data_IF_680477787665
#
_entry.id   IF_680477787665
#
_cell.length_a   1.000
_cell.length_b   1.000
_cell.length_c   1.000
_cell.angle_alpha   90.00
_cell.angle_beta   90.00
_cell.angle_gamma   90.00
#
_symmetry.space_group_name_H-M   'P 1'
#
loop_
_entity.id
_entity.type
_entity.pdbx_description
1 polymer ?
#
# COMPACT_ATOMS: atom_id res chain seq x y z
N UNK A 1 8.63 6.05 11.16
CA UNK A 1 9.43 5.62 12.59
C UNK A 1 8.39 5.00 13.79
N UNK A 2 7.12 5.61 13.68
CA UNK A 2 6.28 4.90 14.74
C UNK A 2 5.62 3.30 13.99
N UNK A 3 5.48 3.54 13.01
CA UNK A 3 5.18 1.91 12.62
C UNK A 3 6.39 1.11 13.05
N UNK A 4 7.36 1.20 12.37
CA UNK A 4 8.38 0.72 12.67
C UNK A 4 8.95 0.14 14.24
N UNK A 5 8.30 1.14 15.24
CA UNK A 5 8.58 0.73 16.81
C UNK A 5 7.67 -0.24 16.89
N UNK A 6 6.48 0.38 16.59
CA UNK A 6 5.09 -1.04 17.04
C UNK A 6 5.28 -2.64 16.45
N UNK A 7 5.96 -2.14 15.47
CA UNK A 7 6.32 -3.37 15.22
C UNK A 7 7.22 -4.44 15.55
N UNK A 8 8.18 -3.30 15.94
CA UNK A 8 9.03 -3.80 16.95
C UNK A 8 8.68 -4.33 18.07
N UNK A 9 8.13 -3.48 18.99
CA UNK A 9 7.42 -3.56 20.92
C UNK A 9 6.55 -4.40 20.41
N UNK A 10 5.36 -4.48 19.42
CA UNK A 10 4.36 -5.43 19.42
C UNK A 10 3.95 -6.49 18.59
N UNK A 11 5.03 -6.97 17.89
CA UNK A 11 4.83 -7.93 16.46
C UNK A 11 4.60 -7.91 15.12
N UNK A 12 4.77 -8.11 14.18
CA UNK A 12 4.50 -7.68 12.75
C UNK A 12 2.73 -7.48 12.64
N UNK A 13 2.15 -8.12 13.23
CA UNK A 13 0.62 -7.84 12.91
C UNK A 13 -0.03 -6.41 13.49
N UNK A 14 0.41 -5.67 14.29
CA UNK A 14 -0.05 -4.86 15.55
C UNK A 14 -0.83 -3.60 14.74
N UNK A 15 -0.11 -3.39 13.14
CA UNK A 15 -0.60 -2.18 12.44
C UNK A 15 -2.12 -2.85 11.78
N UNK A 16 -2.02 -3.90 11.71
CA UNK A 16 -2.92 -4.39 11.13
C UNK A 16 -4.31 -4.49 12.24
N UNK A 17 -4.05 -5.43 13.60
CA UNK A 17 -5.00 -5.58 14.46
C UNK A 17 -5.34 -4.01 14.95
N UNK A 18 -4.68 -3.29 15.03
CA UNK A 18 -5.29 -1.52 15.30
C UNK A 18 -6.14 -1.22 14.71
N UNK A 19 -6.03 -1.41 13.41
CA UNK A 19 -7.05 -0.84 12.09
C UNK A 19 -8.60 -1.55 12.44
N UNK A 20 -8.37 -2.81 12.89
CA UNK A 20 -9.67 -4.08 12.73
C UNK A 20 -11.06 -2.93 13.39
N UNK A 21 -10.84 -2.04 15.05
CA UNK A 21 -11.58 -1.27 15.69
C UNK A 21 -12.62 -0.25 14.39
N UNK A 22 -11.58 0.27 13.91
CA UNK A 22 -11.58 1.28 13.03
C UNK A 22 -12.67 0.74 12.07
N UNK A 23 -12.32 -0.22 11.10
CA UNK A 23 -13.07 -1.31 10.37
C UNK A 23 -14.51 -1.06 10.43
N UNK A 24 -14.49 -1.74 11.76
CA UNK A 24 -16.03 -2.40 12.30
C UNK A 24 -16.79 -1.28 12.39
N UNK A 25 -16.49 0.12 12.69
CA UNK A 25 -17.44 1.46 12.96
C UNK A 25 -17.40 1.98 11.83
N UNK A 26 -16.64 1.69 10.63
CA UNK A 26 -17.22 2.53 9.25
C UNK A 26 -18.02 1.53 8.86
N UNK A 27 -19.03 2.51 8.11
CA UNK A 27 -20.33 2.72 8.00
C UNK A 27 -19.97 2.24 6.06
N UNK A 28 -20.52 1.79 5.42
CA UNK A 28 -20.42 1.03 4.28
C UNK A 28 -20.43 -0.12 3.38
N UNK A 29 -20.71 -0.25 2.32
CA UNK A 29 -20.62 -1.62 1.32
C UNK A 29 -19.33 -2.03 1.13
N UNK A 30 -18.76 -1.23 1.11
CA UNK A 30 -16.87 -1.25 0.70
C UNK A 30 -16.46 -0.18 0.97
N UNK A 31 -15.40 -0.95 1.92
CA UNK A 31 -13.94 -0.37 2.98
C UNK A 31 -13.18 -0.25 2.02
N UNK A 32 -12.33 1.13 1.98
CA UNK A 32 -11.31 0.86 1.44
C UNK A 32 -10.02 0.71 3.25
N UNK A 33 -9.26 -0.08 2.27
CA UNK A 33 -8.24 0.16 4.03
C UNK A 33 -6.89 0.55 2.61
N UNK A 34 -5.86 1.91 2.95
CA UNK A 34 -4.93 2.03 2.44
C UNK A 34 -3.56 1.70 3.21
N UNK A 35 -2.53 1.69 2.72
CA UNK A 35 -1.27 1.66 3.22
C UNK A 35 -0.67 0.41 4.08
N UNK A 36 -1.42 -0.54 2.99
CA UNK A 36 -0.32 -1.78 3.91
C UNK A 36 0.75 -2.36 2.99
N UNK A 37 1.59 -2.55 3.53
CA UNK A 37 2.67 -2.94 3.59
C UNK A 37 3.66 -3.89 3.47
N UNK A 38 3.04 -5.04 4.80
CA UNK A 38 3.61 -6.38 4.53
C UNK A 38 2.43 -7.16 4.38
N UNK A 39 3.13 -8.53 4.18
CA UNK A 39 1.93 -9.65 3.74
C UNK A 39 1.48 -10.01 5.30
N UNK A 40 2.36 -9.28 6.03
CA UNK A 40 1.20 -9.90 8.17
C UNK A 40 -0.36 -9.28 8.29
N UNK A 41 0.50 -7.73 7.70
CA UNK A 41 -1.65 -6.76 7.59
C UNK A 41 -2.13 -7.85 6.71
N UNK A 42 -2.14 -8.43 5.26
CA UNK A 42 -2.79 -8.89 4.60
C UNK A 42 -3.56 -10.29 5.31
N UNK A 43 -2.88 -10.51 5.83
CA UNK A 43 -3.09 -12.24 6.38
C UNK A 43 -4.09 -11.51 7.67
N UNK A 44 -3.92 -10.71 8.38
CA UNK A 44 -4.88 -10.32 9.35
C UNK A 44 -6.28 -10.37 8.68
N UNK A 45 -6.15 -9.21 7.48
CA UNK A 45 -7.56 -8.65 7.36
C UNK A 45 -7.95 -9.82 6.29
N UNK A 46 -7.18 -10.51 5.71
CA UNK A 46 -7.80 -12.45 5.17
C UNK A 46 -8.68 -12.71 6.31
N UNK A 47 -7.90 -12.86 7.16
CA UNK A 47 -8.76 -13.76 8.35
C UNK A 47 -9.83 -13.52 9.13
N UNK A 48 -10.19 -11.67 9.00
CA UNK A 48 -11.51 -10.88 9.53
C UNK A 48 -12.36 -10.68 8.59
N UNK A 49 -12.10 -10.64 7.55
CA UNK A 49 -13.22 -10.52 6.05
C UNK A 49 -12.70 -11.45 4.83
N UNK A 50 -13.50 -11.84 4.57
CA UNK A 50 -13.47 -13.19 4.07
C UNK A 50 -13.85 -12.07 2.55
N UNK A 51 -14.29 -11.07 2.02
CA UNK A 51 -14.57 -10.46 0.90
C UNK A 51 -13.19 -9.60 0.52
N UNK A 52 -12.39 -9.53 1.15
CA UNK A 52 -10.66 -8.67 1.52
C UNK A 52 -10.22 -9.09 -0.08
N UNK A 53 -9.78 -8.00 -0.97
CA UNK A 53 -8.92 -8.19 -1.70
C UNK A 53 -8.41 -6.73 -1.81
N UNK A 54 -7.12 -7.78 -2.68
CA UNK A 54 -6.09 -7.29 -2.35
C UNK A 54 -6.18 -6.22 -4.44
N UNK A 55 -5.85 -4.67 -4.15
CA UNK A 55 -5.35 -4.12 -5.26
C UNK A 55 -4.14 -3.29 -5.57
N UNK A 56 -3.35 -3.75 -5.90
CA UNK A 56 -2.00 -3.10 -5.82
C UNK A 56 -1.45 -2.00 -7.07
N UNK A 57 -1.12 -1.18 -6.81
CA UNK A 57 -0.73 -0.18 -7.91
C UNK A 57 0.55 -0.09 -7.93
N UNK A 58 1.31 -0.65 -9.49
CA UNK A 58 2.58 -0.85 -9.59
C UNK A 58 3.04 0.68 -10.60
N UNK A 59 4.46 0.73 -10.03
CA UNK A 59 4.94 1.83 -11.22
C UNK A 59 6.36 1.64 -10.64
N UNK A 60 7.43 1.74 -11.61
CA UNK A 60 8.70 1.50 -11.62
C UNK A 60 9.51 2.41 -10.37
N UNK A 61 10.61 1.96 -10.28
CA UNK A 61 11.25 2.99 -9.57
C UNK A 61 11.57 4.04 -10.07
N UNK A 62 12.06 4.14 -11.07
CA UNK A 62 12.22 5.45 -11.85
C UNK A 62 11.07 6.33 -11.89
N UNK A 63 9.94 6.11 -12.41
CA UNK A 63 8.78 6.69 -12.28
C UNK A 63 8.23 6.90 -11.21
N UNK A 64 8.37 6.35 -9.99
CA UNK A 64 7.85 6.65 -8.60
C UNK A 64 8.87 7.82 -8.43
N UNK A 65 10.64 7.84 -8.40
CA UNK A 65 11.38 9.03 -7.99
C UNK A 65 10.99 9.99 -8.35
N UNK A 66 10.37 10.41 -10.08
CA UNK A 66 10.29 11.42 -10.79
C UNK A 66 9.53 11.67 -10.27
N UNK A 67 8.37 11.39 -10.22
CA UNK A 67 6.73 12.05 -9.40
C UNK A 67 7.09 12.51 -7.86
N UNK A 68 8.15 11.99 -6.94
CA UNK A 68 8.43 12.34 -5.98
C UNK A 68 9.17 13.61 -6.57
N UNK A 69 10.32 14.03 -7.22
CA UNK A 69 10.69 15.17 -7.79
C UNK A 69 9.86 16.12 -7.70
N UNK A 70 8.49 16.20 -9.15
CA UNK A 70 7.66 16.70 -9.06
C UNK A 70 6.55 17.09 -8.06
N UNK A 71 6.07 16.39 -7.50
CA UNK A 71 5.31 16.54 -6.09
C UNK A 71 6.04 17.56 -5.06
N UNK A 72 7.56 17.57 -4.57
CA UNK A 72 8.14 18.34 -4.24
C UNK A 72 7.60 18.79 -2.63
N UNK A 73 7.17 17.89 -2.25
CA UNK A 73 6.78 17.72 -0.52
C UNK A 73 7.90 18.05 0.36
N UNK A 74 7.59 18.04 1.46
CA UNK A 74 8.62 18.85 2.30
C UNK A 74 9.62 17.80 2.84
N UNK A 75 8.81 16.34 3.12
CA UNK A 75 9.44 14.71 3.24
C UNK A 75 9.91 14.39 2.36
N UNK A 76 9.22 14.08 0.63
CA UNK A 76 10.29 14.26 -0.27
C UNK A 76 11.48 14.33 -0.59
N UNK A 77 12.73 13.54 -0.67
CA UNK A 77 14.01 13.75 -1.15
C UNK A 77 14.27 13.56 -2.45
N UNK A 78 15.09 14.62 -3.12
CA UNK A 78 15.80 15.04 -4.28
C UNK A 78 17.28 14.16 -4.67
N UNK A 79 17.68 13.62 -3.32
CA UNK A 79 18.29 12.83 -3.36
C UNK A 79 17.84 11.32 -3.77
N UNK A 80 18.11 10.92 -5.40
CA UNK A 80 18.29 9.34 -5.43
C UNK A 80 18.72 8.30 -4.89
N UNK A 81 20.13 8.77 -3.93
CA UNK A 81 20.42 7.24 -2.76
C UNK A 81 19.49 7.25 -1.46
N UNK A 82 18.96 8.48 -1.21
CA UNK A 82 18.08 8.65 0.06
C UNK A 82 16.78 8.09 -0.37
N UNK A 83 16.34 8.00 -1.69
CA UNK A 83 15.30 7.46 -2.32
C UNK A 83 15.09 6.02 -2.12
N UNK A 84 16.35 5.68 -3.10
CA UNK A 84 16.59 4.33 -2.82
C UNK A 84 16.94 3.52 -1.54
N UNK A 85 16.94 4.26 -0.48
CA UNK A 85 17.61 3.04 1.09
C UNK A 85 16.17 3.32 1.37
N UNK A 86 15.02 4.52 1.11
CA UNK A 86 13.43 4.16 1.77
C UNK A 86 13.10 3.34 1.03
N UNK A 87 12.88 3.24 -0.32
CA UNK A 87 12.25 2.40 -1.41
C UNK A 87 12.91 0.90 -0.78
N UNK A 88 14.10 0.34 -0.76
CA UNK A 88 14.57 -0.72 0.14
C UNK A 88 13.96 -1.05 1.07
N UNK A 89 14.10 -0.35 2.23
CA UNK A 89 13.35 -0.38 3.67
C UNK A 89 11.67 -0.70 3.61
N UNK A 90 11.08 0.04 2.55
CA UNK A 90 9.72 -0.36 2.19
C UNK A 90 9.64 -1.81 1.87
N UNK A 91 10.65 -2.44 0.90
CA UNK A 91 10.17 -3.57 -0.05
C UNK A 91 10.51 -4.76 1.60
N UNK A 92 11.53 -3.85 1.84
CA UNK A 92 12.11 -4.82 3.14
C UNK A 92 10.99 -5.50 4.20
N UNK A 93 9.74 -4.35 4.41
CA UNK A 93 8.67 -5.28 5.18
C UNK A 93 7.85 -6.01 4.44
N UNK A 94 7.98 -6.54 2.72
CA UNK A 94 7.56 -7.54 2.42
C UNK A 94 6.51 -6.88 1.14
N UNK A 95 6.47 -5.83 1.11
CA UNK A 95 5.78 -5.09 0.00
C UNK A 95 5.81 -5.70 -1.16
N UNK A 96 6.80 -6.16 -1.81
CA UNK A 96 7.03 -6.57 -2.98
C UNK A 96 6.36 -8.02 -3.32
N UNK A 97 6.11 -8.82 -1.94
CA UNK A 97 5.33 -10.14 -1.98
C UNK A 97 3.93 -9.33 -2.07
N UNK A 98 3.29 -8.15 -1.22
CA UNK A 98 2.02 -8.47 -1.31
C UNK A 98 1.31 -7.94 -2.52
N UNK A 99 2.70 -7.00 -3.88
CA UNK A 99 2.33 -6.70 -4.88
C UNK A 99 2.40 -7.98 -6.01
N UNK A 100 3.01 -8.97 -5.56
CA UNK A 100 3.26 -10.28 -6.54
C UNK A 100 1.75 -10.90 -6.39
N UNK A 101 1.61 -11.18 -5.09
CA UNK A 101 0.39 -11.96 -4.73
C UNK A 101 -1.09 -11.36 -4.21
N UNK A 102 -1.06 -9.76 -5.13
CA UNK A 102 -2.21 -9.33 -5.22
C UNK A 102 -3.71 -10.16 -5.86
N UNK A 103 -4.90 -9.81 -5.94
CA UNK A 103 -5.62 -10.22 -6.99
C UNK A 103 -6.27 -9.30 -8.13
N UNK A 104 -5.92 -7.93 -7.93
CA UNK A 104 -5.80 -7.00 -9.16
C UNK A 104 -4.34 -6.14 -9.00
N UNK A 105 -3.89 -6.06 -10.42
CA UNK A 105 -2.39 -5.12 -10.18
C UNK A 105 -3.07 -4.20 -11.65
N UNK A 106 -2.71 -3.00 -11.04
CA UNK A 106 -2.77 -1.68 -12.10
C UNK A 106 -1.70 -1.43 -12.36
N UNK A 107 -0.49 -1.03 -13.20
CA UNK A 107 0.36 -0.50 -14.36
C UNK A 107 0.27 0.67 -14.10
N UNK A 108 0.42 1.77 -13.20
CA UNK A 108 0.39 3.28 -12.99
C UNK A 108 2.02 3.88 -13.65
N UNK A 109 1.68 3.65 -15.29
CA UNK A 109 3.11 4.01 -15.99
C UNK A 109 2.80 5.60 -16.82
N UNK A 110 1.10 5.32 -16.98
CA UNK A 110 0.59 6.49 -18.12
C UNK A 110 0.20 8.03 -17.35
N UNK A 111 -0.71 8.17 -17.92
CA UNK A 111 -1.68 9.44 -17.15
C UNK A 111 -2.21 9.30 -16.01
N UNK A 112 -2.69 10.09 -15.72
CA UNK A 112 -3.57 10.00 -14.27
C UNK A 112 -4.42 9.51 -15.07
N UNK A 113 -5.79 10.01 -15.89
CA UNK A 113 -7.18 9.48 -16.42
C UNK A 113 -7.35 7.64 -16.65
N UNK A 114 -6.24 7.25 -17.32
CA UNK A 114 -5.93 6.18 -17.57
C UNK A 114 -5.84 5.28 -16.20
N UNK A 115 -5.09 5.91 -15.20
CA UNK A 115 -5.32 5.23 -13.99
C UNK A 115 -6.84 5.29 -13.48
N UNK A 116 -7.01 6.54 -13.63
CA UNK A 116 -8.21 6.46 -12.66
C UNK A 116 -9.46 5.36 -13.70
N UNK A 117 -9.38 5.32 -14.95
CA UNK A 117 -10.34 4.72 -15.58
C UNK A 117 -10.34 2.70 -15.16
N UNK A 118 -8.83 2.70 -15.01
CA UNK A 118 -8.61 1.04 -14.84
C UNK A 118 -8.74 0.53 -13.12
N UNK A 119 -8.40 2.28 -12.40
CA UNK A 119 -9.38 2.00 -11.09
C UNK A 119 -10.44 1.52 -10.96
N UNK A 120 -11.49 2.14 -11.46
CA UNK A 120 -12.86 2.38 -11.92
C UNK A 120 -13.74 1.11 -12.19
N UNK A 121 -12.68 0.46 -13.20
CA UNK A 121 -13.07 -1.22 -13.99
C UNK A 121 -12.93 -1.98 -12.62
N UNK A 122 -11.80 -1.94 -12.31
CA UNK A 122 -11.54 -3.01 -10.67
C UNK A 122 -12.54 -2.57 -9.56
N UNK A 123 -12.81 -1.72 -9.27
CA UNK A 123 -13.91 -1.38 -8.13
C UNK A 123 -15.37 -1.77 -8.18
N UNK A 124 -15.23 -1.72 -9.75
CA UNK A 124 -17.11 -2.64 -10.23
C UNK A 124 -16.61 -3.98 -9.98
N UNK A 125 -15.50 -4.96 -10.21
CA UNK A 125 -15.69 -6.18 -9.94
C UNK A 125 -15.63 -7.23 -8.91
N UNK A 126 -15.28 -5.65 -7.24
CA UNK A 126 -15.14 -5.81 -6.11
C UNK A 126 -16.37 -6.02 -5.27
#
# INVERSE_FOLDING_TARGET
>A
ETAVKLRREHGEYIIAEKCIPKIENTKGEKILIEGIRSPYEVEIFKKHYRGFRIISIFSTRRTRFKRLQRRGRKDDTKDYQKFLERDQRELGFGLGDVIATSDYLIINEGPLHKFKENAKRILKKV
#
